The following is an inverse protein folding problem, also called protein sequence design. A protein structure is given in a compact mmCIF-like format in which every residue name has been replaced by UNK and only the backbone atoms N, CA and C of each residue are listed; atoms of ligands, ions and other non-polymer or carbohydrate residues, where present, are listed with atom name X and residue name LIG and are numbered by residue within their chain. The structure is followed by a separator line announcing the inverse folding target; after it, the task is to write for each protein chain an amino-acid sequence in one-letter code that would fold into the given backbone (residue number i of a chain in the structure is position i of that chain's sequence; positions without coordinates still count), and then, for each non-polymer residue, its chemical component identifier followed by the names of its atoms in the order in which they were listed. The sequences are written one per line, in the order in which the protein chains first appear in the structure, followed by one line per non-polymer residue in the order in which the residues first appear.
data_IF_339831411132
#
_entry.id   IF_339831411132
#
_cell.length_a   1.000
_cell.length_b   1.000
_cell.length_c   1.000
_cell.angle_alpha   90.00
_cell.angle_beta   90.00
_cell.angle_gamma   90.00
#
_symmetry.space_group_name_H-M   'P 1'
#
loop_
_entity.id
_entity.type
_entity.pdbx_description
1 polymer ?
#
# COMPACT_ATOMS: atom_id res chain seq x y z
N UNK A 1 -7.41 -5.79 -1.78
CA UNK A 1 -6.98 -4.83 -1.58
C UNK A 1 -6.06 -4.11 -0.38
N UNK A 2 -5.33 -4.13 0.27
CA UNK A 2 -4.48 -3.72 1.51
C UNK A 2 -3.52 -2.92 1.47
N UNK A 3 -3.66 -1.89 2.67
CA UNK A 3 -1.87 -0.95 2.46
C UNK A 3 -0.89 -1.75 3.74
N UNK A 4 0.31 -1.13 3.36
CA UNK A 4 1.05 -1.74 4.45
C UNK A 4 2.67 -0.63 4.18
N UNK A 5 2.91 -0.33 5.44
CA UNK A 5 3.78 0.61 5.31
C UNK A 5 5.34 -0.25 5.28
N UNK A 6 6.37 0.46 4.20
CA UNK A 6 7.79 -0.21 4.41
C UNK A 6 8.60 0.87 4.62
N UNK A 7 9.37 0.59 5.48
CA UNK A 7 10.59 1.63 6.08
C UNK A 7 11.49 1.05 5.00
N UNK A 8 11.94 2.81 4.75
CA UNK A 8 13.31 3.11 3.26
C UNK A 8 14.17 2.29 3.70
N UNK A 9 14.64 2.69 5.17
CA UNK A 9 16.39 1.65 5.66
C UNK A 9 15.51 0.77 6.64
N UNK A 10 15.46 -0.41 6.74
CA UNK A 10 15.80 -1.48 7.99
C UNK A 10 17.13 -2.30 7.79
N UNK A 11 18.07 -1.18 9.40
CA UNK A 11 18.82 -2.05 9.56
C UNK A 11 18.56 -3.44 9.65
N UNK A 12 19.77 -4.55 8.95
CA UNK A 12 19.36 -5.65 9.88
C UNK A 12 19.83 -5.55 11.20
N UNK A 13 19.58 -6.62 12.38
CA UNK A 13 20.06 -6.26 13.79
C UNK A 13 21.48 -6.35 13.86
N UNK A 14 22.29 -5.32 14.41
CA UNK A 14 23.40 -5.64 14.29
C UNK A 14 24.10 -6.49 15.68
N UNK A 15 24.94 -7.43 15.43
CA UNK A 15 25.58 -8.02 16.86
C UNK A 15 26.28 -6.95 17.54
N UNK A 16 26.81 -6.52 18.34
CA UNK A 16 27.24 -5.96 19.44
C UNK A 16 28.32 -6.44 20.41
N UNK A 17 29.73 -6.44 19.65
CA UNK A 17 30.54 -7.22 21.21
C UNK A 17 31.13 -6.38 22.06
N UNK A 18 31.06 -6.29 23.30
CA UNK A 18 31.49 -5.11 23.99
C UNK A 18 32.25 -5.30 25.03
N UNK A 19 32.92 -4.93 26.06
CA UNK A 19 33.94 -5.70 27.11
C UNK A 19 32.97 -5.03 28.42
N UNK A 20 32.99 -6.28 28.83
CA UNK A 20 32.21 -6.17 30.38
C UNK A 20 31.88 -4.67 31.37
N UNK A 21 33.16 -4.39 31.00
CA UNK A 21 33.15 -2.99 32.06
C UNK A 21 32.22 -1.97 31.28
N UNK A 22 32.12 -1.93 30.24
CA UNK A 22 31.14 -0.66 29.46
C UNK A 22 29.36 -0.99 29.95
N UNK A 23 28.78 -0.39 30.67
CA UNK A 23 28.07 -0.39 30.68
C UNK A 23 26.53 -0.09 29.91
N UNK A 24 26.79 0.97 29.18
CA UNK A 24 25.77 1.85 28.20
C UNK A 24 26.72 1.99 27.08
N UNK A 25 26.15 1.85 25.77
CA UNK A 25 26.62 1.56 24.57
C UNK A 25 25.42 2.67 23.81
N UNK A 26 25.67 3.89 23.26
CA UNK A 26 25.34 4.30 22.21
C UNK A 26 25.58 4.53 21.29
N UNK A 27 24.84 3.56 19.83
CA UNK A 27 25.37 3.81 18.67
C UNK A 27 24.42 4.92 18.02
N UNK A 28 25.37 5.98 17.12
CA UNK A 28 24.13 7.04 16.12
C UNK A 28 23.73 6.07 15.52
N UNK A 29 22.62 6.07 15.21
CA UNK A 29 21.69 5.47 13.95
C UNK A 29 21.76 6.50 13.25
N UNK A 30 21.77 5.87 12.46
CA UNK A 30 22.06 6.70 10.65
C UNK A 30 20.04 7.34 10.46
N UNK A 31 19.26 7.22 11.70
CA UNK A 31 17.88 6.63 11.01
C UNK A 31 17.49 7.85 10.18
N UNK A 32 17.25 7.85 8.72
CA UNK A 32 15.60 8.29 8.63
C UNK A 32 14.42 7.34 8.84
N UNK A 33 14.26 7.35 9.84
CA UNK A 33 13.36 6.41 9.94
C UNK A 33 11.63 6.61 9.39
N UNK A 34 11.76 7.13 8.11
CA UNK A 34 10.68 7.34 6.94
C UNK A 34 10.15 6.09 6.43
N UNK A 35 9.14 5.89 6.83
CA UNK A 35 7.84 5.02 5.85
C UNK A 35 7.51 5.36 4.75
N UNK A 36 7.57 4.78 3.80
CA UNK A 36 6.75 4.93 2.87
C UNK A 36 5.28 4.08 2.74
N UNK A 37 4.19 4.21 2.33
CA UNK A 37 3.05 3.35 2.41
C UNK A 37 2.49 2.61 1.04
N UNK A 38 2.88 1.61 0.50
CA UNK A 38 2.40 0.94 -0.21
C UNK A 38 0.80 0.07 -0.23
N UNK A 39 0.18 0.52 -1.57
CA UNK A 39 -1.31 -0.53 -2.01
C UNK A 39 -0.93 -1.23 -2.90
N UNK A 40 -1.39 -2.69 -2.43
CA UNK A 40 -1.26 -3.93 -3.37
C UNK A 40 -2.60 -4.49 -3.35
N UNK A 41 -2.69 -4.89 -4.84
CA UNK A 41 -3.72 -5.94 -4.98
C UNK A 41 -3.41 -7.21 -5.88
N UNK A 42 -3.93 -8.07 -5.46
CA UNK A 42 -3.70 -9.45 -5.47
C UNK A 42 -5.18 -10.04 -6.29
N UNK A 43 -5.03 -11.06 -6.99
CA UNK A 43 -6.21 -12.02 -7.57
C UNK A 43 -5.81 -13.06 -6.28
N UNK A 44 -6.91 -13.40 -6.79
CA UNK A 44 -7.51 -15.16 -5.88
C UNK A 44 -6.69 -15.97 -6.45
N UNK A 45 -7.25 -15.92 -7.80
CA UNK A 45 -6.47 -17.02 -8.76
C UNK A 45 -5.31 -17.16 -8.71
N UNK A 46 -4.42 -16.76 -7.93
CA UNK A 46 -2.88 -16.52 -8.32
C UNK A 46 -2.33 -15.51 -9.82
N UNK A 47 -3.21 -14.87 -10.35
CA UNK A 47 -3.05 -14.12 -11.57
C UNK A 47 -2.15 -13.38 -11.15
N UNK A 48 -0.96 -12.40 -11.64
CA UNK A 48 -0.19 -11.56 -11.77
C UNK A 48 -0.39 -10.25 -10.93
N UNK A 49 -0.48 -9.92 -9.63
CA UNK A 49 -0.74 -8.75 -8.97
C UNK A 49 -0.88 -7.25 -10.01
N UNK A 50 -1.59 -6.80 -9.90
CA UNK A 50 -1.63 -5.07 -10.32
C UNK A 50 -0.73 -3.87 -9.77
N UNK A 51 -0.19 -3.31 -11.08
CA UNK A 51 1.08 -2.85 -9.81
C UNK A 51 0.64 -1.71 -8.77
N UNK A 52 1.57 -1.94 -7.99
CA UNK A 52 1.62 -1.38 -6.62
C UNK A 52 1.40 0.30 -6.76
N UNK A 53 0.81 0.85 -6.07
CA UNK A 53 0.83 2.37 -5.49
C UNK A 53 1.60 2.69 -4.11
N UNK A 54 2.54 3.44 -4.49
CA UNK A 54 3.68 3.56 -2.93
C UNK A 54 3.30 5.29 -3.03
N UNK A 55 3.06 5.52 -1.50
CA UNK A 55 2.17 7.14 -1.37
C UNK A 55 4.14 6.99 -0.36
N UNK A 56 4.78 8.38 -1.09
CA UNK A 56 5.56 9.12 -0.30
C UNK A 56 5.05 9.88 0.61
N UNK A 57 5.61 10.31 1.87
CA UNK A 57 5.34 11.32 2.63
C UNK A 57 6.09 12.61 2.22
N UNK A 58 5.32 13.64 1.71
CA UNK A 58 5.67 15.41 1.47
C UNK A 58 4.85 15.52 0.55
N UNK A 59 5.17 16.57 -0.16
CA UNK A 59 4.10 17.54 -1.11
C UNK A 59 4.64 17.53 -2.38
N UNK A 60 5.81 17.08 -3.03
CA UNK A 60 6.47 16.74 -4.05
C UNK A 60 7.28 15.79 -4.33
N UNK A 61 7.47 14.60 -4.96
CA UNK A 61 8.78 13.78 -5.46
C UNK A 61 9.69 14.51 -6.63
N UNK A 62 10.74 14.77 -6.62
CA UNK A 62 11.47 15.27 -7.66
C UNK A 62 11.83 13.78 -8.37
N UNK A 63 12.07 14.02 -9.96
CA UNK A 63 12.21 12.83 -10.59
C UNK A 63 13.71 12.35 -10.60
N UNK A 64 14.34 13.24 -10.04
CA UNK A 64 15.85 12.55 -10.05
C UNK A 64 15.90 11.12 -8.47
N UNK A 65 14.66 11.23 -7.80
CA UNK A 65 14.55 10.55 -6.16
C UNK A 65 14.22 9.10 -7.34
N UNK A 66 13.68 8.80 -8.17
CA UNK A 66 12.92 7.89 -8.77
C UNK A 66 13.78 7.08 -9.72
N UNK A 67 14.38 5.88 -9.26
CA UNK A 67 15.64 5.03 -10.12
C UNK A 67 14.83 4.81 -11.82
N UNK A 68 15.15 4.50 -12.43
CA UNK A 68 15.02 4.31 -13.66
C UNK A 68 14.45 3.01 -14.11
N UNK A 69 15.02 2.22 -13.34
CA UNK A 69 14.46 0.67 -13.03
C UNK A 69 12.92 0.41 -12.12
N UNK A 70 12.73 1.76 -11.65
CA UNK A 70 11.35 1.31 -11.40
C UNK A 70 10.51 2.17 -12.42
N UNK A 71 10.57 1.53 -13.68
CA UNK A 71 10.01 2.28 -14.83
C UNK A 71 9.20 0.83 -14.94
N UNK A 72 7.65 0.39 -14.08
CA UNK A 72 7.00 -0.31 -14.67
C UNK A 72 5.79 -0.60 -13.50
N UNK A 73 4.59 0.75 -14.64
CA UNK A 73 3.35 0.67 -14.30
C UNK A 73 3.04 1.48 -12.84
N UNK A 74 3.60 0.82 -12.10
CA UNK A 74 3.94 1.74 -10.59
C UNK A 74 3.37 3.16 -10.46
N UNK A 75 2.73 3.49 -9.90
CA UNK A 75 2.18 5.08 -9.40
C UNK A 75 2.48 5.64 -8.14
N UNK A 76 3.37 6.80 -8.11
CA UNK A 76 3.84 7.09 -7.23
C UNK A 76 2.87 8.49 -6.84
N UNK A 77 2.46 7.98 -5.43
CA UNK A 77 1.50 9.34 -5.15
C UNK A 77 2.36 10.32 -3.66
N UNK A 78 1.74 11.53 -3.48
CA UNK A 78 2.51 12.17 -2.45
C UNK A 78 1.49 12.10 -1.61
N UNK A 79 1.81 12.10 -0.35
CA UNK A 79 1.10 13.01 0.53
C UNK A 79 1.53 13.91 1.96
N UNK A 80 1.38 14.92 2.72
CA UNK A 80 1.79 15.11 3.25
C UNK A 80 2.19 14.59 4.20
N UNK A 81 1.38 13.32 5.06
CA UNK A 81 1.02 12.48 6.04
C UNK A 81 1.80 11.21 5.48
N UNK A 82 2.23 11.37 4.57
CA UNK A 82 2.68 9.75 3.60
C UNK A 82 1.46 8.88 4.32
N UNK A 83 0.02 8.47 4.44
CA UNK A 83 -0.75 7.50 4.38
C UNK A 83 -1.48 8.47 2.88
N UNK A 84 -2.73 7.17 2.88
CA UNK A 84 -3.71 7.62 1.78
C UNK A 84 -4.75 8.28 2.71
N UNK A 85 -5.10 9.13 1.11
CA UNK A 85 -6.49 10.06 1.37
C UNK A 85 -7.40 10.19 0.41
N UNK A 86 -8.43 10.64 0.28
CA UNK A 86 -9.34 10.22 -0.65
C UNK A 86 -9.43 10.51 -2.08
N UNK A 87 -8.43 11.63 -2.87
CA UNK A 87 -7.91 11.80 -3.65
C UNK A 87 -7.13 10.59 -4.45
N UNK A 88 -6.28 10.10 -3.21
CA UNK A 88 -5.26 9.29 -3.28
C UNK A 88 -6.05 7.88 -3.76
N UNK A 89 -7.09 7.59 -3.07
CA UNK A 89 -7.43 6.77 -3.03
C UNK A 89 -8.91 6.36 -4.23
N UNK A 90 -8.95 7.53 -4.80
CA UNK A 90 -9.92 7.83 -6.04
C UNK A 90 -8.69 7.51 -7.22
N UNK A 91 -7.74 8.25 -7.74
CA UNK A 91 -6.46 7.87 -8.69
C UNK A 91 -6.18 6.14 -8.43
N UNK A 92 -6.19 5.59 -7.01
CA UNK A 92 -6.12 4.21 -6.98
C UNK A 92 -7.26 3.35 -7.80
N UNK A 93 -8.27 3.68 -7.39
CA UNK A 93 -9.62 3.03 -8.26
C UNK A 93 -9.25 3.29 -9.90
N UNK A 94 -9.34 4.30 -9.82
CA UNK A 94 -9.18 4.56 -11.64
C UNK A 94 -7.89 3.79 -12.13
N UNK A 95 -6.52 3.62 -11.30
CA UNK A 95 -5.73 2.71 -11.48
C UNK A 95 -5.87 1.49 -11.48
N UNK A 96 -6.70 0.61 -10.56
CA UNK A 96 -7.25 -0.66 -10.19
C UNK A 96 -8.04 -0.65 -11.96
N UNK A 97 -8.98 0.05 -12.06
CA UNK A 97 -9.77 -0.01 -13.02
C UNK A 97 -9.45 -0.46 -14.41
N UNK A 98 -8.63 0.59 -14.56
CA UNK A 98 -7.55 0.30 -15.91
C UNK A 98 -6.81 -1.10 -16.02
N UNK A 99 -6.73 -1.34 -15.05
CA UNK A 99 -5.29 -2.90 -14.78
C UNK A 99 -6.44 -3.95 -14.95
N UNK A 100 -7.54 -3.95 -14.29
CA UNK A 100 -8.49 -4.94 -13.90
C UNK A 100 -9.32 -5.31 -15.11
N UNK A 101 -9.69 -3.92 -16.30
CA UNK A 101 -10.50 -3.86 -17.22
C UNK A 101 -11.47 -4.28 -17.06
N UNK A 102 -11.84 -3.41 -15.21
CA UNK A 102 -13.68 -3.77 -15.77
C UNK A 102 -14.54 -2.58 -16.14
N UNK A 103 -15.65 -2.75 -16.10
CA UNK A 103 -16.73 -1.71 -16.80
C UNK A 103 -17.85 -2.72 -17.11
N UNK A 104 -18.73 -1.39 -17.60
CA UNK A 104 -19.96 -2.08 -18.01
C UNK A 104 -20.79 -3.26 -18.91
N UNK A 105 -19.32 -3.11 -20.10
CA UNK A 105 -19.46 -4.83 -20.92
C UNK A 105 -19.18 -5.56 -19.87
N UNK A 106 -18.62 -6.03 -18.99
CA UNK A 106 -17.43 -6.96 -18.26
C UNK A 106 -18.16 -7.52 -17.30
N UNK A 107 -17.51 -8.26 -16.86
CA UNK A 107 -17.83 -9.48 -15.56
C UNK A 107 -17.87 -8.39 -14.64
N UNK A 108 -18.52 -8.74 -13.30
CA UNK A 108 -18.55 -8.44 -12.24
C UNK A 108 -17.21 -8.81 -11.29
N UNK A 109 -16.62 -7.43 -11.08
CA UNK A 109 -15.35 -7.93 -10.12
C UNK A 109 -15.68 -7.90 -8.47
N UNK A 110 -15.37 -8.71 -7.86
CA UNK A 110 -15.68 -8.19 -6.23
C UNK A 110 -14.20 -8.17 -5.63
N UNK A 111 -14.15 -6.68 -5.04
CA UNK A 111 -13.01 -5.75 -4.70
C UNK A 111 -13.41 -6.23 -2.87
N UNK A 112 -12.50 -7.13 -2.22
CA UNK A 112 -11.76 -7.11 -1.20
C UNK A 112 -11.24 -5.72 -0.24
N UNK A 113 -11.50 -5.38 0.78
CA UNK A 113 -11.19 -4.08 1.05
C UNK A 113 -11.24 -4.08 3.10
N UNK A 114 -10.25 -3.61 3.45
CA UNK A 114 -10.79 -3.29 5.30
C UNK A 114 -11.41 -2.58 5.33
N UNK A 115 -12.24 -2.05 6.05
CA UNK A 115 -13.51 -1.59 6.53
C UNK A 115 -12.93 0.42 6.31
N UNK A 116 -12.22 0.06 5.99
CA UNK A 116 -11.44 1.92 6.23
C UNK A 116 -12.53 2.90 5.41
N UNK A 117 -12.61 4.10 6.36
CA UNK A 117 -13.77 5.30 6.28
C UNK A 117 -13.64 5.82 4.86
N UNK A 118 -12.90 5.86 4.14
CA UNK A 118 -12.59 6.47 2.72
C UNK A 118 -13.62 5.90 1.36
N UNK A 119 -13.77 4.58 1.67
CA UNK A 119 -14.32 3.84 0.90
C UNK A 119 -16.07 4.23 0.74
N UNK A 120 -16.75 4.81 1.81
CA UNK A 120 -17.89 5.03 1.84
C UNK A 120 -18.04 6.78 0.79
N UNK A 121 -17.40 7.57 0.49
CA UNK A 121 -17.73 8.87 -0.36
C UNK A 121 -19.00 8.02 -1.59
N UNK A 122 -20.13 9.28 -1.93
CA UNK A 122 -20.41 8.99 -3.09
C UNK A 122 -19.88 8.83 -4.42
N UNK A 123 -18.58 9.56 -4.45
CA UNK A 123 -17.88 9.78 -5.51
C UNK A 123 -17.22 7.63 -5.73
N UNK A 124 -16.83 7.18 -4.78
CA UNK A 124 -16.84 5.54 -4.50
C UNK A 124 -17.93 4.61 -5.18
N UNK A 125 -18.95 5.61 -4.44
CA UNK A 125 -20.19 4.59 -4.35
C UNK A 125 -20.73 4.16 -6.11
N UNK A 126 -20.54 5.42 -6.53
CA UNK A 126 -21.03 5.27 -8.00
C UNK A 126 -19.81 4.81 -8.54
N UNK A 127 -18.54 5.25 -8.57
CA UNK A 127 -17.63 4.59 -9.33
C UNK A 127 -17.86 3.16 -9.34
N UNK A 128 -17.98 2.57 -8.19
CA UNK A 128 -17.99 0.77 -8.31
C UNK A 128 -19.14 0.82 -9.06
N UNK A 129 -20.10 1.35 -8.87
CA UNK A 129 -21.10 0.89 -9.33
C UNK A 129 -21.27 0.87 -11.41
N UNK A 130 -20.66 1.70 -11.77
CA UNK A 130 -20.35 2.45 -13.29
C UNK A 130 -19.19 1.18 -13.37
N UNK A 131 -18.78 0.92 -12.90
CA UNK A 131 -17.52 -0.28 -13.59
C UNK A 131 -17.89 -1.51 -12.67
N UNK A 132 -19.13 -2.11 -12.36
CA UNK A 132 -19.58 -3.25 -12.23
C UNK A 132 -18.80 -4.00 -11.03
N UNK A 133 -17.91 -2.79 -10.26
CA UNK A 133 -17.02 -3.48 -9.26
C UNK A 133 -18.27 -3.39 -7.61
N UNK A 134 -18.22 -4.42 -7.32
CA UNK A 134 -18.52 -5.10 -6.15
C UNK A 134 -17.89 -4.45 -4.66
N UNK A 135 -17.63 -3.91 -3.56
CA UNK A 135 -17.11 -4.00 -2.90
C UNK A 135 -17.72 -4.82 -1.15
N UNK A 136 -16.37 -5.31 -1.01
CA UNK A 136 -16.78 -6.53 -0.07
C UNK A 136 -15.56 -6.04 1.35
N UNK A 137 -16.58 -5.97 2.02
CA UNK A 137 -15.36 -5.00 3.49
C UNK A 137 -15.30 -5.76 4.53
N UNK A 138 -14.13 -6.56 5.12
CA UNK A 138 -13.76 -7.75 5.80
C UNK A 138 -14.59 -6.70 7.38
N UNK A 139 -15.13 -7.53 8.36
CA UNK A 139 -15.67 -7.19 9.67
C UNK A 139 -14.12 -6.94 10.42
N UNK A 140 -14.72 -5.82 10.84
CA UNK A 140 -13.69 -4.81 12.32
C UNK A 140 -13.15 -6.18 12.39
N UNK A 141 -11.29 -5.65 13.25
CA UNK A 141 -10.79 -6.80 13.77
C UNK A 141 -10.58 -7.76 13.45
N UNK A 142 -11.18 -8.72 12.18
CA UNK A 142 -10.83 -9.72 11.60
C UNK A 142 -10.03 -9.67 10.39
N UNK A 143 -9.12 -8.56 9.82
CA UNK A 143 -8.28 -8.13 8.74
C UNK A 143 -6.72 -9.19 9.41
N UNK A 144 -6.54 -9.65 10.62
CA UNK A 144 -5.42 -10.04 10.87
C UNK A 144 -5.83 -11.45 10.77
N UNK A 145 -6.84 -12.30 10.50
CA UNK A 145 -7.04 -13.44 9.88
C UNK A 145 -7.58 -13.59 8.11
N UNK A 146 -8.89 -12.35 7.88
CA UNK A 146 -9.20 -12.51 6.96
C UNK A 146 -8.63 -12.13 5.35
N UNK A 147 -7.63 -11.02 5.87
CA UNK A 147 -7.00 -10.13 4.82
C UNK A 147 -5.81 -11.37 4.55
N UNK A 148 -6.20 -11.76 3.19
CA UNK A 148 -4.80 -12.49 2.67
C UNK A 148 -3.59 -11.93 2.63
N UNK A 149 -3.38 -10.41 2.02
CA UNK A 149 -2.11 -10.02 2.11
C UNK A 149 -1.77 -9.35 3.62
N UNK A 150 -2.22 -9.69 4.38
CA UNK A 150 -1.76 -9.45 5.92
C UNK A 150 -1.38 -10.91 6.14
N UNK A 151 -1.63 -11.94 5.98
CA UNK A 151 -1.53 -13.55 6.59
C UNK A 151 -0.12 -13.98 5.35
N UNK A 152 -0.64 -13.48 4.07
CA UNK A 152 0.52 -14.14 3.22
C UNK A 152 1.75 -13.80 2.66
N UNK A 153 1.20 -12.53 2.59
CA UNK A 153 1.91 -11.58 1.66
C UNK A 153 3.09 -10.40 2.44
N UNK A 154 2.42 -9.71 3.52
CA UNK A 154 3.13 -8.58 3.84
C UNK A 154 3.76 -9.34 5.09
N UNK A 155 3.79 -10.66 5.19
CA UNK A 155 4.41 -11.19 6.75
C UNK A 155 6.07 -11.12 6.58
N UNK A 156 6.87 -10.80 7.17
CA UNK A 156 8.43 -11.00 7.43
C UNK A 156 8.57 -12.76 6.88
#
# INVERSE_FOLDING_TARGET
MNESGVRIRCPTGEIVIVPTEVKDLYTSSVENCKSVTIIETIYADGSPSIPPVIICPGEKIMENWVDENLLGAKVIAVSPTGYTNENIALAWLDHFIKHVGTGPDKHCCILLLDGHITHYKDDFTIKYRENHIVPFEFPSYLTHVLQLLDVGIFQP
#
